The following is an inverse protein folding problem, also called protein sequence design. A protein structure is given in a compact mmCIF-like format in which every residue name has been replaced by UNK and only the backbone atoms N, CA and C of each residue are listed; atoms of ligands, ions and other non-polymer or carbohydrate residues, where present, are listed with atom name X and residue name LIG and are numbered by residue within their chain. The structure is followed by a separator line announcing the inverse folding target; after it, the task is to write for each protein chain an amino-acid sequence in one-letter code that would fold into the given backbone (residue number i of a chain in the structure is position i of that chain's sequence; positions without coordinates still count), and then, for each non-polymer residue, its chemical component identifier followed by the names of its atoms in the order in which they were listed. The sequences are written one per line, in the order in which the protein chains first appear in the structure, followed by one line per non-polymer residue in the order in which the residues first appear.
data_IF_559338699256
#
_entry.id   IF_559338699256
#
_cell.length_a   1.000
_cell.length_b   1.000
_cell.length_c   1.000
_cell.angle_alpha   90.00
_cell.angle_beta   90.00
_cell.angle_gamma   90.00
#
_symmetry.space_group_name_H-M   'P 1'
#
loop_
_entity.id
_entity.type
_entity.pdbx_description
1 polymer ?
#
# COMPACT_ATOMS: atom_id res chain seq x y z
N UNK A 1 -5.67 7.28 20.77
CA UNK A 1 -4.36 6.74 20.35
C UNK A 1 -4.36 7.21 19.49
N UNK A 2 -3.36 8.39 18.53
CA UNK A 2 -3.10 8.27 17.36
C UNK A 2 -2.66 7.45 16.57
N UNK A 3 -3.42 7.09 15.39
CA UNK A 3 -2.63 5.94 14.55
C UNK A 3 -1.88 6.32 13.21
N UNK A 4 -0.64 6.27 13.32
CA UNK A 4 -0.08 6.44 12.02
C UNK A 4 -0.44 5.74 10.86
N UNK A 5 -0.84 5.53 9.52
CA UNK A 5 -1.22 5.16 8.66
C UNK A 5 0.25 5.22 7.60
N UNK A 6 0.73 4.64 6.59
CA UNK A 6 1.51 4.73 5.39
C UNK A 6 0.92 4.31 4.67
N UNK A 7 1.04 5.69 3.58
CA UNK A 7 0.46 5.08 2.11
C UNK A 7 1.77 5.10 1.27
N UNK A 8 2.18 4.16 0.83
CA UNK A 8 3.18 4.37 -0.46
C UNK A 8 3.33 4.82 -1.70
N UNK A 9 4.10 4.64 -2.77
CA UNK A 9 3.84 4.99 -4.09
C UNK A 9 2.86 4.16 -4.41
N UNK A 10 2.23 4.96 -5.79
CA UNK A 10 1.35 4.41 -6.98
C UNK A 10 0.15 4.91 -7.28
N UNK A 11 -0.41 5.08 -7.81
CA UNK A 11 -2.06 5.66 -7.97
C UNK A 11 -3.25 4.74 -7.31
N UNK A 12 -2.65 3.99 -7.08
CA UNK A 12 -3.89 2.74 -6.17
C UNK A 12 -4.25 3.57 -4.73
N UNK A 13 -2.93 3.53 -3.55
CA UNK A 13 -2.32 5.16 -2.82
C UNK A 13 -3.10 6.04 -2.77
N UNK A 14 -3.13 6.97 -4.04
CA UNK A 14 -3.55 8.22 -3.97
C UNK A 14 -5.02 8.21 -4.11
N UNK A 15 -5.90 7.03 -4.51
CA UNK A 15 -7.17 7.01 -4.72
C UNK A 15 -7.55 6.61 -3.19
N UNK A 16 -6.89 5.83 -2.27
CA UNK A 16 -7.40 5.53 -0.96
C UNK A 16 -6.69 7.19 -0.08
N UNK A 17 -6.10 8.13 -0.57
CA UNK A 17 -5.91 9.07 0.01
C UNK A 17 -6.87 10.31 0.13
N UNK A 18 -7.87 9.97 -1.30
CA UNK A 18 -8.51 11.04 -1.86
C UNK A 18 -10.04 10.41 -0.68
N UNK A 19 -10.15 9.04 -0.76
CA UNK A 19 -11.53 8.42 0.04
C UNK A 19 -11.52 8.74 1.50
N UNK A 20 -10.00 9.08 2.02
CA UNK A 20 -9.32 9.50 3.55
C UNK A 20 -9.29 10.99 3.56
N UNK A 21 -9.53 11.77 2.53
CA UNK A 21 -9.45 13.34 3.21
C UNK A 21 -10.54 13.81 3.60
N UNK A 22 -11.95 12.77 3.43
CA UNK A 22 -13.29 13.38 4.12
C UNK A 22 -12.97 13.18 5.64
N UNK A 23 -11.77 11.88 5.94
CA UNK A 23 -11.98 11.13 7.34
C UNK A 23 -11.57 12.53 8.59
N UNK A 24 -12.14 12.47 9.22
CA UNK A 24 -11.17 13.32 10.95
C UNK A 24 -10.52 12.61 11.44
N UNK A 25 -9.22 13.28 12.14
CA UNK A 25 -7.95 12.32 12.85
C UNK A 25 -7.16 11.64 11.91
N UNK A 26 -6.73 11.47 10.87
CA UNK A 26 -6.08 10.95 10.24
C UNK A 26 -4.48 11.18 10.52
N UNK A 27 -3.55 10.19 10.88
CA UNK A 27 -2.47 10.67 10.41
C UNK A 27 -1.38 9.85 9.67
N UNK A 28 -0.81 10.77 8.35
CA UNK A 28 -0.27 9.44 7.15
C UNK A 28 1.14 10.02 6.94
N UNK A 29 1.93 9.12 7.01
CA UNK A 29 3.00 8.75 6.58
C UNK A 29 3.13 8.63 5.38
N UNK A 30 3.65 9.25 4.16
CA UNK A 30 3.90 8.82 3.01
C UNK A 30 5.23 9.24 2.20
N UNK A 31 5.65 8.32 1.06
CA UNK A 31 6.57 8.83 0.34
C UNK A 31 5.96 9.52 -0.79
N UNK A 32 4.55 9.17 -1.48
CA UNK A 32 3.94 9.65 -2.31
C UNK A 32 3.26 11.02 -2.36
N UNK A 33 4.27 11.67 -3.22
CA UNK A 33 3.50 13.16 -3.63
C UNK A 33 2.53 13.57 -4.07
N UNK A 34 1.82 12.63 -4.75
CA UNK A 34 0.24 12.76 -4.72
C UNK A 34 -0.38 12.54 -3.94
N UNK A 35 -0.41 11.64 -2.58
CA UNK A 35 -0.95 11.21 -1.58
C UNK A 35 -0.56 12.89 -0.52
N UNK A 36 0.33 13.04 -0.45
CA UNK A 36 0.84 14.50 0.51
C UNK A 36 0.27 15.82 -0.09
N UNK A 37 0.21 15.67 -1.82
CA UNK A 37 -0.55 16.79 -2.28
C UNK A 37 -2.62 16.81 -1.92
N UNK A 38 -2.59 15.49 -2.05
CA UNK A 38 -3.73 15.30 -1.95
C UNK A 38 -4.49 15.49 -0.39
N UNK A 39 -3.74 15.18 0.88
CA UNK A 39 -4.18 15.29 1.98
C UNK A 39 -3.22 16.46 2.57
N UNK A 40 -2.42 17.24 2.09
CA UNK A 40 -1.80 18.42 3.09
C UNK A 40 -2.47 19.29 3.05
N UNK A 41 -3.08 19.59 2.59
CA UNK A 41 -4.27 20.85 2.42
C UNK A 41 -5.99 20.75 3.45
N UNK A 42 -5.35 19.18 3.47
CA UNK A 42 -6.75 18.96 4.92
C UNK A 42 -6.84 19.63 6.32
N UNK A 43 -7.31 19.91 7.23
CA UNK A 43 -7.46 20.71 8.39
C UNK A 43 -7.48 19.27 9.52
N UNK A 44 -7.81 18.10 8.66
CA UNK A 44 -8.69 16.88 9.41
C UNK A 44 -6.72 15.87 9.55
N UNK A 45 -6.24 16.22 8.78
CA UNK A 45 -4.70 15.33 8.32
C UNK A 45 -3.70 15.44 8.65
N UNK A 46 -2.92 15.41 9.46
CA UNK A 46 -1.50 15.41 9.70
C UNK A 46 -0.65 14.35 8.77
N UNK A 47 0.18 15.09 8.01
CA UNK A 47 0.70 14.66 7.09
C UNK A 47 2.36 14.38 7.04
N UNK A 48 2.97 13.84 6.98
CA UNK A 48 4.63 13.54 6.69
C UNK A 48 5.09 13.13 5.77
N UNK A 49 5.38 13.75 4.72
CA UNK A 49 6.18 13.59 3.61
C UNK A 49 7.66 12.97 4.13
N UNK A 50 8.14 11.74 3.82
CA UNK A 50 9.65 11.08 3.85
C UNK A 50 10.22 11.93 2.25
N UNK A 51 11.52 12.83 2.94
CA UNK A 51 11.86 13.02 1.70
C UNK A 51 12.73 12.66 1.17
N UNK A 52 13.85 13.26 0.49
CA UNK A 52 15.17 12.60 -0.63
C UNK A 52 15.08 12.85 -1.84
N UNK A 53 15.08 12.16 -2.75
CA UNK A 53 15.51 12.64 -4.20
C UNK A 53 13.87 12.08 -4.66
N UNK A 54 13.51 13.03 -5.76
CA UNK A 54 12.15 12.52 -6.31
C UNK A 54 12.46 11.59 -7.47
N UNK A 55 11.36 10.99 -7.57
CA UNK A 55 11.37 9.91 -8.89
C UNK A 55 10.17 9.83 -9.85
N UNK A 56 10.50 10.55 -11.02
CA UNK A 56 9.38 11.22 -11.57
C UNK A 56 8.66 10.48 -12.55
N UNK A 57 8.81 9.38 -12.83
CA UNK A 57 8.07 8.20 -12.74
C UNK A 57 6.82 7.48 -12.12
N UNK A 58 7.14 7.70 -10.94
CA UNK A 58 6.49 6.74 -10.17
C UNK A 58 5.94 8.09 -9.04
N UNK A 59 6.12 9.41 -9.35
CA UNK A 59 5.98 10.60 -8.34
C UNK A 59 6.00 10.28 -6.71
N UNK A 60 7.00 9.62 -6.56
CA UNK A 60 7.97 9.47 -4.73
C UNK A 60 8.53 9.81 -5.06
N UNK A 61 8.93 10.14 -3.38
CA UNK A 61 10.05 10.51 -2.86
C UNK A 61 11.18 9.16 -1.96
N UNK A 62 12.40 9.32 -2.48
CA UNK A 62 13.65 7.90 -1.45
C UNK A 62 14.58 8.94 -0.65
N UNK A 63 14.33 8.85 0.60
CA UNK A 63 15.50 8.94 1.45
C UNK A 63 16.69 8.46 1.21
N UNK A 64 17.69 9.38 1.54
CA UNK A 64 19.29 8.74 1.60
C UNK A 64 19.39 7.71 2.40
N UNK A 65 18.90 7.86 3.44
CA UNK A 65 18.94 6.70 4.19
C UNK A 65 17.55 6.20 5.09
N UNK A 66 17.09 5.46 4.70
CA UNK A 66 15.18 5.08 5.02
C UNK A 66 15.68 4.51 6.21
N UNK A 67 16.34 3.51 6.64
CA UNK A 67 16.38 3.03 8.00
C UNK A 67 16.59 3.78 9.11
N UNK A 68 17.56 5.25 8.76
CA UNK A 68 17.61 6.25 9.77
C UNK A 68 16.44 7.15 9.78
N UNK A 69 15.44 7.44 8.67
CA UNK A 69 14.44 8.05 8.62
C UNK A 69 13.21 7.63 9.80
N UNK A 70 12.93 6.04 9.16
CA UNK A 70 12.00 5.05 10.32
C UNK A 70 12.75 4.37 11.39
N UNK A 71 13.71 4.98 12.05
CA UNK A 71 14.15 4.24 13.12
C UNK A 71 13.08 4.87 14.41
N UNK A 72 12.16 4.00 14.62
CA UNK A 72 11.76 4.04 15.88
C UNK A 72 10.46 4.91 15.38
N UNK A 73 9.79 4.31 14.41
CA UNK A 73 9.09 4.98 13.80
C UNK A 73 7.73 3.39 14.38
N UNK A 74 6.37 3.23 14.38
CA UNK A 74 5.32 2.92 14.75
C UNK A 74 4.33 2.80 13.78
N UNK A 75 3.99 1.88 12.74
CA UNK A 75 2.79 2.12 11.47
C UNK A 75 1.95 1.54 12.21
N UNK A 76 0.29 1.78 12.46
CA UNK A 76 -0.66 0.80 12.90
C UNK A 76 -1.27 0.00 11.88
N UNK A 77 -0.84 0.48 10.30
CA UNK A 77 -1.15 -0.10 8.91
C UNK A 77 -0.51 0.77 8.01
N UNK A 78 -0.32 -0.18 7.24
CA UNK A 78 0.43 0.01 5.27
C UNK A 78 -0.10 -0.15 4.65
N UNK A 79 -0.17 0.71 3.26
CA UNK A 79 -0.74 0.10 1.99
C UNK A 79 0.08 0.40 1.32
N UNK A 80 0.29 -0.66 0.47
CA UNK A 80 1.45 -0.50 -1.16
C UNK A 80 0.78 -1.09 -2.55
N UNK A 81 0.99 -0.68 -3.33
CA UNK A 81 0.35 -0.79 -4.70
C UNK A 81 1.53 -1.72 -4.89
N UNK A 82 0.96 -3.37 -5.60
CA UNK A 82 1.95 -3.54 -6.92
C UNK A 82 1.75 -3.53 -8.24
N UNK A 83 3.00 -4.01 -9.45
CA UNK A 83 2.55 -3.91 -10.64
C UNK A 83 2.24 -4.86 -10.96
N UNK A 84 2.20 -6.20 -10.36
CA UNK A 84 1.49 -7.51 -10.87
C UNK A 84 1.29 -8.17 -9.59
N UNK A 85 0.02 -9.55 -9.89
CA UNK A 85 0.11 -10.20 -9.26
C UNK A 85 -0.46 -11.36 -9.82
N UNK A 86 0.65 -12.69 -9.58
CA UNK A 86 0.55 -13.95 -10.29
C UNK A 86 0.53 -15.28 -9.31
N UNK A 87 -0.20 -16.05 -9.49
CA UNK A 87 -0.64 -17.15 -8.38
C UNK A 87 0.45 -17.96 -8.17
N UNK A 88 1.34 -17.51 -9.18
CA UNK A 88 2.93 -18.27 -8.37
C UNK A 88 4.13 -18.13 -8.07
N UNK A 89 3.93 -16.61 -9.07
CA UNK A 89 5.36 -15.60 -8.52
C UNK A 89 4.72 -14.99 -7.21
N UNK A 90 3.81 -14.46 -7.05
CA UNK A 90 3.09 -13.94 -5.95
C UNK A 90 3.12 -12.65 -6.36
N UNK A 91 2.81 -11.29 -5.38
CA UNK A 91 3.31 -9.88 -5.63
C UNK A 91 4.39 -9.21 -6.23
N UNK A 92 4.47 -8.86 -7.38
CA UNK A 92 5.57 -8.82 -8.08
C UNK A 92 5.51 -6.97 -8.31
N UNK A 93 6.68 -6.28 -8.63
CA UNK A 93 7.19 -5.18 -8.48
C UNK A 93 8.41 -4.57 -9.65
N UNK A 94 7.76 -3.61 -10.36
CA UNK A 94 9.33 -3.39 -11.33
C UNK A 94 10.26 -2.36 -10.76
N UNK A 95 10.00 -1.48 -9.44
CA UNK A 95 11.03 -0.62 -9.06
C UNK A 95 11.94 -1.22 -7.60
N UNK A 96 12.98 -1.40 -7.92
CA UNK A 96 14.10 -1.96 -6.96
C UNK A 96 13.63 -1.53 -5.63
N UNK A 97 13.83 0.23 -5.72
CA UNK A 97 13.44 1.19 -4.69
C UNK A 97 12.11 0.87 -3.64
N UNK A 98 11.24 0.51 -4.67
CA UNK A 98 9.96 0.41 -3.94
C UNK A 98 10.42 -0.87 -2.81
N UNK A 99 11.12 -2.38 -3.43
CA UNK A 99 11.20 -3.29 -2.61
C UNK A 99 11.82 -2.95 -1.38
N UNK A 100 12.69 -1.51 -1.56
CA UNK A 100 13.56 -1.43 0.16
C UNK A 100 12.36 -0.98 0.75
N UNK A 101 11.99 -0.11 0.61
CA UNK A 101 10.98 0.47 1.13
C UNK A 101 9.97 -0.07 1.56
N UNK A 102 9.07 -1.31 0.66
CA UNK A 102 8.39 -2.53 1.38
C UNK A 102 8.99 -3.09 2.48
N UNK A 103 10.12 -3.38 2.44
CA UNK A 103 10.27 -4.46 3.16
C UNK A 103 10.73 -3.25 4.92
N UNK A 104 11.22 -2.24 4.52
CA UNK A 104 11.18 -1.37 5.65
C UNK A 104 10.08 -1.05 6.46
N UNK A 105 9.28 -1.05 5.58
CA UNK A 105 7.99 -0.19 6.25
C UNK A 105 7.10 -1.63 6.77
N UNK A 106 7.18 -2.85 6.43
CA UNK A 106 6.79 -4.20 6.67
C UNK A 106 7.36 -4.30 8.16
N UNK A 107 8.38 -4.14 8.02
CA UNK A 107 9.29 -4.35 9.55
C UNK A 107 8.13 -3.61 10.38
N UNK A 108 7.85 -2.52 10.38
CA UNK A 108 8.02 -1.82 11.18
C UNK A 108 5.78 -0.72 11.46
N UNK A 109 5.29 -2.19 10.66
CA UNK A 109 4.16 -1.88 10.65
C UNK A 109 3.12 -2.97 11.59
N UNK A 110 1.91 -3.06 11.88
CA UNK A 110 1.38 -3.67 12.41
C UNK A 110 0.23 -4.89 11.54
N UNK A 111 -0.28 -3.97 10.55
CA UNK A 111 -0.76 -4.27 9.50
C UNK A 111 -0.75 -4.28 8.12
N UNK A 112 -0.12 -5.07 7.18
CA UNK A 112 0.18 -4.80 6.22
C UNK A 112 -1.12 -4.88 5.16
N UNK A 113 -1.72 -4.01 3.60
CA UNK A 113 -2.43 -4.08 3.20
C UNK A 113 -2.21 -3.85 1.60
N UNK A 114 -2.32 -4.96 0.84
CA UNK A 114 -1.93 -4.84 -0.60
C UNK A 114 -2.92 -3.92 -1.58
N UNK A 115 -2.60 -2.71 -1.68
CA UNK A 115 -4.06 -2.34 -2.44
C UNK A 115 -3.72 -2.52 -4.37
N UNK A 116 -4.50 -3.36 -4.84
CA UNK A 116 -4.62 -3.70 -6.05
C UNK A 116 -5.64 -3.06 -7.09
N UNK A 117 -5.35 -2.89 -8.16
CA UNK A 117 -5.81 -2.58 -9.40
C UNK A 117 -6.30 -3.81 -9.67
N UNK A 118 -7.54 -4.58 -10.03
CA UNK A 118 -7.98 -5.70 -11.21
C UNK A 118 -7.14 -5.76 -12.16
N UNK A 119 -6.96 -5.04 -12.50
CA UNK A 119 -6.48 -5.12 -14.27
C UNK A 119 -4.34 -5.17 -13.61
N UNK A 120 -4.33 -5.48 -12.55
CA UNK A 120 -2.95 -6.20 -12.02
C UNK A 120 -3.06 -7.92 -11.51
N UNK A 121 -4.21 -8.41 -11.69
CA UNK A 121 -3.76 -9.65 -11.74
C UNK A 121 -3.87 -10.65 -12.93
N UNK A 122 -2.98 -11.59 -13.12
CA UNK A 122 -2.75 -12.32 -13.87
C UNK A 122 -1.59 -11.68 -14.86
N UNK A 123 -0.64 -10.54 -13.82
CA UNK A 123 0.28 -9.87 -14.16
C UNK A 123 1.51 -10.11 -13.55
N UNK A 124 3.04 -10.48 -14.28
CA UNK A 124 4.05 -10.52 -13.39
C UNK A 124 5.06 -9.08 -14.01
N UNK A 125 6.05 -8.55 -12.82
CA UNK A 125 6.73 -7.61 -12.81
C UNK A 125 7.98 -8.16 -12.82
N UNK A 126 9.18 -7.19 -12.97
CA UNK A 126 10.19 -7.53 -13.32
C UNK A 126 10.62 -8.36 -12.03
N UNK A 127 10.11 -7.94 -10.56
CA UNK A 127 10.50 -8.70 -9.39
C UNK A 127 9.63 -9.36 -8.78
N UNK A 128 10.07 -10.12 -7.77
CA UNK A 128 9.22 -10.45 -6.69
C UNK A 128 8.93 -9.50 -5.58
N UNK A 129 8.11 -9.52 -5.11
CA UNK A 129 8.01 -8.30 -3.55
C UNK A 129 7.68 -9.12 -2.18
N UNK A 130 6.83 -10.42 -2.47
CA UNK A 130 6.24 -11.27 -1.69
C UNK A 130 5.42 -12.44 -2.26
N UNK A 131 5.44 -13.26 -1.31
CA UNK A 131 4.19 -14.18 -1.81
C UNK A 131 3.06 -13.84 -1.51
N UNK A 132 1.98 -14.79 -1.98
CA UNK A 132 0.59 -14.45 -2.11
C UNK A 132 0.03 -14.56 -0.51
N UNK A 133 0.84 -15.78 -0.07
CA UNK A 133 -0.01 -16.35 1.34
C UNK A 133 0.94 -15.64 2.38
N UNK A 134 1.96 -14.75 2.79
CA UNK A 134 2.22 -13.81 3.27
C UNK A 134 0.69 -13.18 4.01
N UNK A 135 1.08 -12.95 5.54
CA UNK A 135 -0.35 -12.16 6.35
C UNK A 135 -0.60 -10.68 5.88
N UNK A 136 -0.48 -10.49 4.80
CA UNK A 136 -1.24 -9.63 4.04
C UNK A 136 -2.97 -9.68 4.44
N UNK A 137 -3.62 -8.38 3.87
CA UNK A 137 -4.79 -8.22 3.79
C UNK A 137 -4.76 -7.68 2.24
N UNK A 138 -5.59 -8.01 1.35
CA UNK A 138 -5.84 -7.63 0.26
C UNK A 138 -7.08 -6.55 -0.03
N UNK A 139 -6.81 -5.27 -0.78
CA UNK A 139 -7.94 -4.17 -0.97
C UNK A 139 -7.97 -3.83 -2.50
N UNK A 140 -9.13 -4.66 -3.12
CA UNK A 140 -9.05 -4.14 -4.15
C UNK A 140 -10.60 -3.56 -5.05
N UNK A 141 -10.76 -2.89 -6.29
CA UNK A 141 -11.89 -2.20 -6.55
C UNK A 141 -12.48 -3.17 -7.62
N UNK A 142 -12.53 -4.50 -7.68
CA UNK A 142 -13.19 -5.57 -8.39
C UNK A 142 -12.98 -6.73 -7.64
N UNK A 143 -14.00 -8.03 -7.78
CA UNK A 143 -13.59 -9.88 -7.42
C UNK A 143 -12.38 -9.59 -8.14
N UNK A 144 -12.05 -10.37 -7.34
CA UNK A 144 -10.31 -11.04 -7.99
C UNK A 144 -10.67 -12.36 -9.01
N UNK A 145 -9.82 -12.32 -9.48
CA UNK A 145 -9.96 -13.96 -10.26
C UNK A 145 -10.40 -15.01 -9.27
N UNK A 146 -11.09 -16.12 -9.40
CA UNK A 146 -11.93 -17.15 -8.81
C UNK A 146 -10.96 -17.86 -8.06
N UNK A 147 -9.47 -18.07 -8.97
CA UNK A 147 -8.50 -19.04 -8.69
C UNK A 147 -7.49 -18.21 -7.38
N UNK A 148 -7.74 -16.62 -7.63
CA UNK A 148 -6.87 -16.05 -6.60
C UNK A 148 -8.23 -15.65 -5.53
N UNK A 149 -9.32 -15.57 -5.99
CA UNK A 149 -10.37 -15.83 -4.35
C UNK A 149 -9.87 -17.29 -3.83
N UNK A 150 -10.30 -18.29 -4.60
CA UNK A 150 -9.78 -19.65 -3.85
C UNK A 150 -8.41 -19.74 -3.27
N UNK A 151 -7.37 -19.19 -3.52
CA UNK A 151 -6.01 -19.12 -3.29
C UNK A 151 -6.12 -18.47 -1.86
N UNK A 152 -6.62 -17.12 -1.73
CA UNK A 152 -6.67 -16.48 -0.59
C UNK A 152 -7.44 -16.92 0.67
N UNK A 153 -8.81 -17.52 0.51
CA UNK A 153 -9.27 -17.92 1.56
C UNK A 153 -8.82 -19.31 1.64
N UNK A 154 -8.39 -20.22 0.80
CA UNK A 154 -7.88 -21.67 1.56
C UNK A 154 -6.59 -21.02 2.28
N UNK A 155 -5.59 -19.97 2.18
CA UNK A 155 -4.62 -19.21 3.35
C UNK A 155 -5.20 -18.53 4.25
N UNK A 156 -6.38 -17.84 4.30
CA UNK A 156 -6.24 -16.90 5.49
C UNK A 156 -6.33 -15.53 5.06
N UNK A 157 -6.34 -15.40 3.80
CA UNK A 157 -5.65 -14.37 3.92
C UNK A 157 -7.13 -13.24 3.35
N UNK A 158 -7.66 -12.01 4.82
CA UNK A 158 -9.13 -11.36 4.36
C UNK A 158 -8.27 -10.60 2.81
N UNK A 159 -9.61 -10.25 1.96
CA UNK A 159 -9.86 -9.83 0.80
C UNK A 159 -10.88 -8.81 0.71
N UNK A 160 -10.66 -7.85 0.75
CA UNK A 160 -12.03 -6.59 0.86
C UNK A 160 -12.03 -6.31 -0.61
N UNK A 161 -13.54 -5.93 -0.86
CA UNK A 161 -14.14 -5.69 -2.62
C UNK A 161 -15.17 -4.73 -2.03
N UNK A 162 -15.56 -4.14 -3.26
CA UNK A 162 -16.88 -3.27 -2.90
C UNK A 162 -17.97 -4.08 -2.32
N UNK A 163 -18.03 -5.24 -2.96
CA UNK A 163 -19.19 -6.34 -2.87
C UNK A 163 -18.56 -7.33 -1.33
N UNK A 164 -17.72 -6.79 -0.67
CA UNK A 164 -17.51 -7.49 0.55
C UNK A 164 -17.80 -6.36 1.78
N UNK A 165 -17.67 -5.30 1.44
CA UNK A 165 -17.90 -3.99 2.02
C UNK A 165 -19.44 -3.87 2.33
N UNK A 166 -20.19 -3.62 1.03
CA UNK A 166 -21.49 -3.19 1.30
C UNK A 166 -22.60 -4.34 1.80
N UNK A 167 -22.10 -5.76 1.55
CA UNK A 167 -22.43 -6.64 2.60
C UNK A 167 -22.15 -6.46 4.33
N UNK A 168 -20.97 -6.06 4.97
CA UNK A 168 -20.39 -5.40 5.85
C UNK A 168 -22.05 -4.42 6.39
N UNK A 169 -22.44 -3.54 5.51
CA UNK A 169 -23.42 -2.52 6.74
C UNK A 169 -24.86 -2.87 6.38
#
# INVERSE_FOLDING_TARGET
DLEWIFLGPGTTTYYIAKALAHRSSIHVLTNNLLVANALGGSPSCEVRLLGGNIHSEGLYTQPANLNAELKGVYLSKAFFSVDGVDINSGYTLSDLNVLDLFKTIYANCGRMFMAIDSSKFNRRAFMKLDNLDMQHSVITNDDPPENFLAFYQSRGVKVYTKSTIEKAQ
#
